data_IF_756950095785
#
_entry.id   IF_756950095785
#
_cell.length_a   1.000
_cell.length_b   1.000
_cell.length_c   1.000
_cell.angle_alpha   90.00
_cell.angle_beta   90.00
_cell.angle_gamma   90.00
#
_symmetry.space_group_name_H-M   'P 1'
#
loop_
_entity.id
_entity.type
_entity.pdbx_description
1 polymer ?
#
# COMPACT_ATOMS: atom_id res chain seq x y z
N UNK A 1 -48.01 54.54 -31.04
CA UNK A 1 -46.75 54.77 -30.95
C UNK A 1 -45.85 53.99 -30.00
N UNK A 2 -44.57 53.46 -30.91
CA UNK A 2 -43.43 53.16 -30.21
C UNK A 2 -43.73 51.83 -29.16
N UNK A 3 -43.11 50.94 -29.67
CA UNK A 3 -41.76 49.58 -29.15
C UNK A 3 -41.65 49.42 -27.73
N UNK A 4 -41.35 48.15 -27.46
CA UNK A 4 -40.38 47.16 -28.18
C UNK A 4 -39.28 46.62 -26.75
N UNK A 5 -39.25 45.38 -26.62
CA UNK A 5 -38.26 44.33 -26.08
C UNK A 5 -38.96 43.45 -25.30
N UNK A 6 -39.32 42.62 -25.81
CA UNK A 6 -38.93 41.14 -26.49
C UNK A 6 -37.29 40.15 -25.31
N UNK A 7 -37.71 39.27 -24.89
CA UNK A 7 -37.15 38.06 -24.87
C UNK A 7 -35.73 38.29 -23.79
N UNK A 8 -35.64 38.14 -22.83
CA UNK A 8 -34.07 37.52 -21.98
C UNK A 8 -34.62 36.91 -20.98
N UNK A 9 -35.73 36.37 -20.29
CA UNK A 9 -35.57 35.40 -19.00
C UNK A 9 -35.55 34.16 -19.24
N UNK A 10 -35.32 33.25 -20.45
CA UNK A 10 -35.88 31.93 -20.06
C UNK A 10 -34.52 30.95 -20.70
N UNK A 11 -33.44 31.97 -20.77
CA UNK A 11 -31.95 30.79 -21.59
C UNK A 11 -31.28 30.82 -19.63
N UNK A 12 -31.64 30.85 -18.90
CA UNK A 12 -30.54 31.14 -17.62
C UNK A 12 -30.79 29.38 -16.73
N UNK A 13 -32.32 28.89 -16.95
CA UNK A 13 -32.62 27.95 -16.23
C UNK A 13 -31.98 26.40 -16.55
N UNK A 14 -31.81 26.74 -17.93
CA UNK A 14 -31.51 25.12 -18.28
C UNK A 14 -29.97 25.09 -18.63
N UNK A 15 -28.88 26.00 -18.03
CA UNK A 15 -27.96 25.90 -18.30
C UNK A 15 -27.50 25.52 -16.89
N UNK A 16 -28.12 25.29 -15.63
CA UNK A 16 -27.43 25.08 -14.15
C UNK A 16 -27.65 23.93 -14.15
N UNK A 17 -28.62 22.84 -14.84
CA UNK A 17 -28.52 21.28 -14.45
C UNK A 17 -27.86 20.84 -15.42
N UNK A 18 -27.06 21.14 -16.32
CA UNK A 18 -25.99 20.25 -17.12
C UNK A 18 -24.94 20.58 -16.39
N UNK A 19 -24.59 20.89 -15.43
CA UNK A 19 -23.12 21.91 -14.79
C UNK A 19 -23.00 20.72 -13.81
N UNK A 20 -23.69 20.12 -12.81
CA UNK A 20 -23.88 19.31 -11.76
C UNK A 20 -23.67 17.65 -11.89
N UNK A 21 -23.02 17.47 -13.49
CA UNK A 21 -22.28 15.93 -13.50
C UNK A 21 -20.98 16.05 -13.81
N UNK A 22 -20.51 17.06 -13.17
CA UNK A 22 -18.77 17.37 -12.95
C UNK A 22 -18.43 16.14 -11.92
N UNK A 23 -18.37 15.27 -13.04
CA UNK A 23 -18.25 13.73 -12.28
C UNK A 23 -16.93 13.87 -11.02
N UNK A 24 -16.93 13.07 -10.34
CA UNK A 24 -15.88 12.81 -9.24
C UNK A 24 -15.24 11.82 -9.62
N UNK A 25 -14.08 11.80 -10.81
CA UNK A 25 -13.18 10.92 -11.38
C UNK A 25 -12.23 11.16 -10.16
N UNK A 26 -12.48 9.67 -9.70
CA UNK A 26 -11.00 8.77 -8.81
C UNK A 26 -10.31 9.22 -9.80
N UNK A 27 -8.92 9.98 -9.37
CA UNK A 27 -8.30 10.34 -9.78
C UNK A 27 -7.18 8.97 -9.35
N UNK A 28 -7.25 7.83 -10.38
CA UNK A 28 -6.57 6.87 -10.47
C UNK A 28 -4.64 7.33 -10.82
N UNK A 29 -4.30 7.50 -8.94
CA UNK A 29 -3.15 7.85 -9.07
C UNK A 29 -2.19 6.59 -9.45
N UNK A 30 -0.81 6.75 -10.48
CA UNK A 30 -0.01 6.16 -11.35
C UNK A 30 0.19 4.83 -9.90
N UNK A 31 -0.27 3.71 -10.06
CA UNK A 31 -0.52 2.61 -8.99
C UNK A 31 0.90 2.81 -8.29
N UNK A 32 0.68 2.01 -7.25
CA UNK A 32 2.39 1.85 -5.94
C UNK A 32 2.82 1.10 -6.79
N UNK A 33 2.05 0.39 -7.22
CA UNK A 33 2.52 -1.11 -7.46
C UNK A 33 3.37 -1.09 -8.86
N UNK A 34 3.35 -0.81 -9.45
CA UNK A 34 4.51 0.00 -10.91
C UNK A 34 5.45 0.14 -10.53
N UNK A 35 6.05 0.49 -9.23
CA UNK A 35 7.76 0.29 -8.46
C UNK A 35 8.19 -1.03 -8.29
N UNK A 36 6.97 -1.75 -8.29
CA UNK A 36 6.99 -3.21 -7.71
C UNK A 36 7.93 -4.15 -8.82
N UNK A 37 8.81 -4.88 -8.49
CA UNK A 37 9.27 -6.13 -9.83
C UNK A 37 9.10 -7.51 -9.31
N UNK A 38 8.48 -8.35 -10.51
CA UNK A 38 8.19 -9.33 -10.37
C UNK A 38 8.92 -9.45 -9.64
N UNK A 39 9.18 -11.06 -8.31
CA UNK A 39 10.12 -11.69 -7.86
C UNK A 39 9.65 -13.28 -7.41
N UNK A 40 10.58 -13.87 -6.91
CA UNK A 40 10.21 -15.38 -6.35
C UNK A 40 11.32 -15.23 -4.98
N UNK A 41 10.21 -16.33 -4.12
CA UNK A 41 10.81 -16.08 -2.70
C UNK A 41 11.43 -17.88 -2.51
N UNK A 42 12.48 -18.47 -1.57
CA UNK A 42 12.07 -19.73 -1.48
C UNK A 42 10.48 -19.88 -0.81
N UNK A 43 10.90 -21.02 -1.00
CA UNK A 43 9.05 -21.71 -0.91
C UNK A 43 8.49 -21.32 -0.73
N UNK A 44 7.87 -20.61 -2.11
CA UNK A 44 6.95 -20.10 -3.22
C UNK A 44 6.72 -20.53 -4.17
N UNK A 45 5.90 -20.79 -5.41
CA UNK A 45 6.10 -21.34 -6.35
C UNK A 45 5.11 -20.45 -7.95
N UNK A 46 4.71 -19.30 -6.56
CA UNK A 46 4.08 -18.23 -7.81
C UNK A 46 5.04 -17.21 -7.47
N UNK A 47 4.70 -16.31 -8.61
CA UNK A 47 5.33 -15.10 -8.72
C UNK A 47 4.72 -13.72 -8.03
N UNK A 48 5.81 -12.96 -6.76
CA UNK A 48 5.04 -11.68 -6.04
C UNK A 48 5.91 -10.52 -6.62
N UNK A 49 5.17 -9.40 -6.18
CA UNK A 49 5.98 -8.47 -6.80
C UNK A 49 6.67 -8.16 -4.87
N UNK A 50 8.11 -7.49 -5.90
CA UNK A 50 9.20 -7.36 -4.66
C UNK A 50 9.50 -6.39 -5.20
N UNK A 51 9.81 -4.97 -3.71
CA UNK A 51 10.36 -3.88 -3.94
C UNK A 51 10.80 -3.18 -2.96
N UNK A 52 11.31 -1.87 -2.92
CA UNK A 52 11.39 -1.27 -1.83
C UNK A 52 10.90 -0.07 -1.64
N UNK A 53 10.53 1.09 -0.34
CA UNK A 53 9.96 1.79 -0.09
C UNK A 53 10.83 3.00 0.55
N UNK A 54 11.41 3.83 -0.29
CA UNK A 54 12.48 4.51 0.45
C UNK A 54 11.58 5.70 1.48
N UNK A 55 11.97 5.86 2.63
CA UNK A 55 11.34 6.66 3.57
C UNK A 55 12.72 7.55 4.27
N UNK A 56 12.21 9.06 4.76
CA UNK A 56 13.41 9.58 5.42
C UNK A 56 13.13 8.73 6.72
N UNK A 57 14.34 8.99 7.38
CA UNK A 57 14.47 8.13 8.68
C UNK A 57 13.88 8.90 9.89
N UNK A 58 13.88 10.02 10.09
CA UNK A 58 13.27 11.04 11.01
C UNK A 58 12.45 11.87 10.08
N UNK A 59 10.86 11.35 10.16
CA UNK A 59 9.37 11.48 9.52
C UNK A 59 8.95 12.95 10.30
N UNK A 60 9.26 13.88 10.97
CA UNK A 60 8.85 14.94 11.49
C UNK A 60 9.94 16.07 10.81
N UNK A 61 11.42 16.21 10.65
CA UNK A 61 11.86 16.59 10.29
C UNK A 61 12.05 16.69 8.24
N UNK A 62 11.76 15.50 8.25
CA UNK A 62 12.14 14.72 6.59
C UNK A 62 13.47 15.46 5.81
N UNK A 63 14.04 15.16 6.85
CA UNK A 63 15.87 15.09 6.46
C UNK A 63 16.88 14.15 6.77
N UNK A 64 17.73 14.33 6.28
CA UNK A 64 18.64 13.29 6.45
C UNK A 64 18.89 11.88 5.99
N UNK A 65 19.26 11.23 6.78
CA UNK A 65 19.47 9.74 6.01
C UNK A 65 18.17 9.29 5.66
N UNK A 66 17.78 8.32 4.80
CA UNK A 66 16.50 7.53 4.21
C UNK A 66 16.72 6.12 4.56
N UNK A 67 15.93 5.08 4.72
CA UNK A 67 16.39 4.04 4.67
C UNK A 67 14.84 3.70 4.27
N UNK A 68 15.35 2.37 3.45
CA UNK A 68 14.48 1.30 2.77
C UNK A 68 13.68 0.62 3.67
N UNK A 69 12.28 0.44 2.85
CA UNK A 69 11.27 -0.60 3.68
C UNK A 69 11.42 -1.13 2.84
N UNK A 70 11.62 -3.22 3.50
CA UNK A 70 11.12 -4.14 2.36
C UNK A 70 9.77 -4.76 2.22
N UNK A 71 8.97 -4.35 0.63
CA UNK A 71 7.70 -4.41 0.81
C UNK A 71 7.71 -5.98 -0.42
N UNK A 72 6.80 -6.63 0.32
CA UNK A 72 6.43 -8.15 -1.01
C UNK A 72 4.84 -7.87 -0.89
N UNK A 73 4.29 -8.17 -2.08
CA UNK A 73 3.17 -7.80 -2.48
C UNK A 73 2.43 -9.31 -3.08
N UNK A 74 1.45 -9.92 -2.40
CA UNK A 74 1.34 -11.03 -3.25
C UNK A 74 -0.19 -10.93 -3.84
N UNK A 75 -0.43 -11.19 -5.28
CA UNK A 75 -1.43 -10.40 -5.83
C UNK A 75 -2.60 -11.22 -5.53
N UNK A 76 -3.76 -10.64 -5.69
CA UNK A 76 -5.15 -11.39 -5.61
C UNK A 76 -5.14 -12.28 -6.67
N UNK A 77 -6.13 -13.28 -6.57
CA UNK A 77 -6.41 -14.41 -7.63
C UNK A 77 -7.26 -13.59 -8.74
N UNK A 78 -8.60 -13.05 -8.33
CA UNK A 78 -9.23 -12.44 -9.01
C UNK A 78 -8.75 -10.89 -9.36
N UNK A 79 -8.49 -10.57 -9.77
CA UNK A 79 -7.62 -8.93 -10.87
C UNK A 79 -8.55 -8.40 -11.14
N UNK A 80 -9.72 -8.94 -11.52
CA UNK A 80 -11.34 -8.02 -12.15
C UNK A 80 -12.00 -7.64 -11.52
N UNK A 81 -12.05 -8.11 -9.82
CA UNK A 81 -12.81 -8.00 -8.94
C UNK A 81 -12.45 -7.36 -8.02
N UNK A 82 -11.21 -6.93 -7.61
CA UNK A 82 -10.11 -6.57 -6.98
C UNK A 82 -10.83 -5.99 -6.16
N UNK A 83 -10.80 -6.27 -4.54
CA UNK A 83 -11.04 -5.65 -3.50
C UNK A 83 -9.52 -4.86 -2.64
N UNK A 84 -10.16 -3.43 -1.86
CA UNK A 84 -8.67 -3.14 -1.22
C UNK A 84 -7.78 -3.84 -0.42
N UNK A 85 -6.38 -3.37 -0.63
CA UNK A 85 -5.29 -4.39 0.01
C UNK A 85 -5.70 -4.75 1.33
N UNK A 86 -4.99 -6.45 1.60
CA UNK A 86 -5.16 -6.48 2.92
C UNK A 86 -3.83 -5.98 3.63
N UNK A 87 -3.25 -5.25 4.30
CA UNK A 87 -2.05 -5.24 4.86
C UNK A 87 -1.67 -6.11 6.35
N UNK A 88 -0.31 -6.74 5.77
CA UNK A 88 -0.25 -7.63 7.11
C UNK A 88 1.26 -6.85 7.94
N UNK A 89 0.85 -6.54 9.35
CA UNK A 89 1.73 -5.98 9.79
C UNK A 89 2.08 -7.21 11.20
N UNK A 90 3.68 -8.09 11.07
CA UNK A 90 3.56 -8.74 12.18
C UNK A 90 3.99 -7.98 13.56
N UNK A 91 3.13 -8.91 14.32
CA UNK A 91 3.35 -8.56 15.59
C UNK A 91 4.39 -8.83 16.94
N UNK A 92 4.49 -8.74 18.04
CA UNK A 92 5.90 -8.64 18.38
C UNK A 92 6.33 -7.14 18.82
N UNK A 93 7.52 -7.49 19.26
CA UNK A 93 7.92 -6.15 18.31
C UNK A 93 9.69 -6.83 17.32
N UNK A 94 9.71 -6.50 16.21
CA UNK A 94 11.36 -7.04 15.81
C UNK A 94 11.04 -8.07 15.01
N UNK A 95 9.76 -8.18 14.30
CA UNK A 95 9.24 -9.60 13.25
C UNK A 95 9.36 -8.87 11.92
N UNK A 96 9.41 -9.67 11.13
CA UNK A 96 9.33 -9.32 9.54
C UNK A 96 7.84 -9.51 8.97
N UNK A 97 7.20 -8.62 8.58
CA UNK A 97 5.87 -9.14 8.26
C UNK A 97 5.81 -10.22 6.72
N UNK A 98 6.96 -9.97 6.42
CA UNK A 98 7.61 -10.35 4.75
C UNK A 98 8.04 -11.78 5.65
N UNK A 99 8.13 -12.36 6.55
CA UNK A 99 8.45 -13.76 6.57
C UNK A 99 6.76 -14.53 6.24
N UNK A 100 5.68 -13.98 6.36
CA UNK A 100 4.08 -14.27 6.34
C UNK A 100 4.17 -14.69 5.39
N UNK A 101 4.61 -14.13 4.02
CA UNK A 101 4.79 -14.84 2.57
C UNK A 101 4.03 -15.57 2.32
N UNK A 102 4.73 -17.10 3.26
CA UNK A 102 4.48 -18.82 2.82
C UNK A 102 2.94 -18.81 3.62
N UNK A 103 2.72 -18.09 4.39
CA UNK A 103 1.69 -18.47 4.78
C UNK A 103 0.11 -18.05 3.80
N UNK A 104 0.29 -16.89 3.38
CA UNK A 104 -0.29 -16.23 2.27
C UNK A 104 -0.38 -17.14 0.48
N UNK A 105 0.67 -17.57 0.40
CA UNK A 105 1.03 -18.28 -0.20
C UNK A 105 0.19 -19.92 -0.44
N UNK A 106 0.38 -20.04 1.00
CA UNK A 106 -0.73 -21.61 1.48
C UNK A 106 -1.95 -21.53 1.82
N UNK A 107 -1.94 -21.73 3.26
CA UNK A 107 -2.79 -22.03 4.34
C UNK A 107 -3.13 -20.31 4.20
N UNK A 108 -3.37 -19.47 3.92
CA UNK A 108 -3.73 -18.40 4.12
C UNK A 108 -4.08 -18.17 2.44
N UNK A 109 -4.15 -18.52 1.73
CA UNK A 109 -5.19 -18.26 0.15
C UNK A 109 -6.56 -17.40 -0.15
N UNK A 110 -6.75 -17.95 1.01
CA UNK A 110 -8.24 -17.53 1.27
C UNK A 110 -8.37 -15.87 1.40
N UNK A 111 -7.58 -15.38 2.34
CA UNK A 111 -7.11 -14.02 2.13
C UNK A 111 -7.19 -13.22 0.93
N UNK A 112 -6.27 -13.93 -0.07
CA UNK A 112 -6.15 -13.13 -1.29
C UNK A 112 -6.88 -13.37 -2.79
N UNK A 113 -8.54 -13.90 -2.44
CA UNK A 113 -9.02 -14.15 -3.21
C UNK A 113 -9.60 -13.23 -4.19
N UNK A 114 -9.68 -11.80 -3.47
CA UNK A 114 -9.86 -10.47 -4.12
C UNK A 114 -8.82 -9.78 -4.00
N UNK A 115 -8.05 -9.81 -2.87
CA UNK A 115 -7.10 -8.90 -2.16
C UNK A 115 -6.08 -8.96 -2.54
N UNK A 116 -4.87 -7.99 -2.85
CA UNK A 116 -3.82 -7.86 -3.03
C UNK A 116 -3.19 -8.00 -1.18
N UNK A 117 -2.47 -9.06 -0.96
CA UNK A 117 -1.38 -9.02 0.16
C UNK A 117 -0.36 -8.52 -0.04
N UNK A 118 -0.06 -7.10 1.17
CA UNK A 118 1.12 -6.28 1.25
C UNK A 118 1.38 -6.58 2.35
N UNK A 119 2.96 -7.37 2.46
CA UNK A 119 3.80 -7.39 3.70
C UNK A 119 4.80 -6.17 3.23
N UNK A 120 5.07 -5.56 4.71
CA UNK A 120 6.13 -4.65 4.73
C UNK A 120 6.49 -4.85 5.82
N UNK A 121 8.14 -4.95 6.16
CA UNK A 121 8.89 -5.29 6.88
C UNK A 121 8.87 -3.88 7.74
N UNK A 122 8.41 -3.33 9.31
CA UNK A 122 8.67 -2.58 9.88
C UNK A 122 9.87 -2.37 9.55
N UNK A 123 9.93 -0.63 10.19
CA UNK A 123 11.05 0.27 10.28
C UNK A 123 11.68 -0.41 11.76
N UNK A 124 13.30 -1.11 11.29
CA UNK A 124 14.45 -2.17 12.30
C UNK A 124 14.35 -3.11 12.09
N UNK A 125 12.96 -3.68 11.33
CA UNK A 125 12.87 -5.43 11.24
C UNK A 125 13.01 -5.88 10.18
N UNK A 126 13.35 -7.37 9.96
CA UNK A 126 13.68 -8.28 8.43
C UNK A 126 14.46 -7.57 7.98
N UNK A 127 14.59 -7.14 6.78
CA UNK A 127 15.41 -6.73 5.60
C UNK A 127 15.06 -5.07 5.23
N UNK A 128 14.49 -4.19 6.46
CA UNK A 128 13.95 -2.60 6.62
C UNK A 128 14.94 -1.88 7.79
N UNK A 129 16.50 -2.58 7.35
CA UNK A 129 17.08 -1.81 8.22
C UNK A 129 17.13 -2.69 9.77
N UNK A 130 17.31 -3.62 10.06
CA UNK A 130 17.25 -4.38 11.06
C UNK A 130 17.80 -4.05 12.30
N UNK A 131 17.39 -3.47 13.35
CA UNK A 131 18.10 -3.15 14.82
C UNK A 131 18.72 -4.50 15.12
N UNK A 132 20.25 -4.65 15.37
CA UNK A 132 20.55 -5.69 16.00
C UNK A 132 21.61 -4.83 17.26
N UNK A 133 21.38 -5.66 18.75
CA UNK A 133 21.85 -5.47 19.98
C UNK A 133 23.03 -6.88 19.91
N UNK A 134 24.11 -6.42 19.13
CA UNK A 134 25.44 -7.70 19.70
C UNK A 134 25.27 -7.85 21.48
N UNK A 135 24.63 -9.24 21.29
CA UNK A 135 24.22 -9.54 22.83
C UNK A 135 25.11 -11.19 22.92
N UNK A 136 26.14 -11.45 24.04
CA UNK A 136 26.53 -12.92 24.70
C UNK A 136 25.09 -13.26 25.41
N UNK A 137 24.81 -14.28 25.08
CA UNK A 137 23.80 -15.11 25.70
C UNK A 137 24.28 -15.72 26.60
N UNK A 138 24.39 -15.24 27.66
CA UNK A 138 24.80 -15.90 29.14
C UNK A 138 24.01 -16.41 30.10
N UNK A 139 23.52 -17.51 30.62
CA UNK A 139 22.50 -17.85 31.70
C UNK A 139 22.48 -16.72 32.62
N UNK A 140 23.09 -16.01 33.30
CA UNK A 140 22.66 -14.60 33.78
C UNK A 140 21.83 -13.56 33.45
N UNK A 141 21.82 -13.90 31.78
CA UNK A 141 20.73 -12.55 31.36
C UNK A 141 19.37 -12.82 31.84
N UNK A 142 18.78 -14.31 31.60
CA UNK A 142 17.71 -14.44 32.36
C UNK A 142 17.66 -14.59 33.04
N UNK A 143 17.99 -14.49 34.68
CA UNK A 143 18.16 -14.52 35.79
C UNK A 143 17.88 -13.04 36.45
N UNK A 144 17.82 -11.99 35.69
CA UNK A 144 17.71 -10.70 36.41
C UNK A 144 16.02 -9.86 36.23
#
# INVERSE_FOLDING_TARGET
MRRGRLFSAALIAVGCELFLLAACHKAQLPGGLAKLKPCRSPGIEEKLLCGKFTVFENRETRAGRRIDLNVLVLPAFDQKTKAEPLFDLAGGPGAASTDAARFYATEGKEYRRRRDVVLVDQRGTGKSNPLSVPRKKTPQYYLR
#
